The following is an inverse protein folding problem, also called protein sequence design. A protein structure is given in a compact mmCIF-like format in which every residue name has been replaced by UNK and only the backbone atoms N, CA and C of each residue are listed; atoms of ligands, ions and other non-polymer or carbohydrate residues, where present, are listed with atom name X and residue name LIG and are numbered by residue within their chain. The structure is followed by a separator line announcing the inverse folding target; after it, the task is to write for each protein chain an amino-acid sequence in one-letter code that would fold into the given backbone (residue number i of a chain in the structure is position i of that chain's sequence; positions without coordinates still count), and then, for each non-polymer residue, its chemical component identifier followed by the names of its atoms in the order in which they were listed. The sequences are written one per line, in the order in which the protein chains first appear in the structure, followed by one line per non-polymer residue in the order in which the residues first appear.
data_IF_038823273049
#
_entry.id   IF_038823273049
#
_cell.length_a   1.000
_cell.length_b   1.000
_cell.length_c   1.000
_cell.angle_alpha   90.00
_cell.angle_beta   90.00
_cell.angle_gamma   90.00
#
_symmetry.space_group_name_H-M   'P 1'
#
loop_
_entity.id
_entity.type
_entity.pdbx_description
1 polymer ?
#
# COMPACT_ATOMS: atom_id res chain seq x y z
N UNK A 1 14.90 -40.29 38.15
CA UNK A 1 14.22 -41.66 37.69
C UNK A 1 14.36 -41.24 36.21
N UNK A 2 15.27 -41.32 35.13
CA UNK A 2 15.62 -40.66 33.96
C UNK A 2 15.05 -41.43 33.26
N UNK A 3 14.75 -40.98 32.06
CA UNK A 3 14.79 -41.97 30.92
C UNK A 3 15.56 -41.22 29.49
N UNK A 4 16.48 -41.15 29.80
CA UNK A 4 17.51 -40.81 29.08
C UNK A 4 18.22 -42.16 28.71
N UNK A 5 18.26 -43.33 27.65
CA UNK A 5 18.81 -44.07 27.04
C UNK A 5 17.81 -45.13 26.26
N UNK A 6 18.10 -44.72 25.29
CA UNK A 6 17.78 -45.79 23.84
C UNK A 6 18.18 -45.45 22.52
N UNK A 7 19.56 -45.30 22.67
CA UNK A 7 20.68 -45.20 21.78
C UNK A 7 21.35 -46.73 22.22
N UNK A 8 20.73 -47.63 21.15
CA UNK A 8 21.68 -48.83 20.95
C UNK A 8 20.84 -49.48 19.77
N UNK A 9 21.72 -50.75 18.91
CA UNK A 9 21.39 -51.43 18.35
C UNK A 9 20.64 -51.51 17.11
N UNK A 10 20.30 -52.29 15.93
CA UNK A 10 20.90 -53.06 15.63
C UNK A 10 21.11 -52.45 13.33
N UNK A 11 22.62 -52.43 13.37
CA UNK A 11 23.12 -53.28 12.82
C UNK A 11 22.80 -54.21 11.34
N UNK A 12 23.58 -53.35 10.17
CA UNK A 12 24.05 -54.00 9.16
C UNK A 12 23.05 -54.75 8.26
N UNK A 13 22.91 -54.03 7.06
CA UNK A 13 22.50 -55.27 5.61
C UNK A 13 22.77 -54.23 4.36
N UNK A 14 23.99 -54.49 3.94
CA UNK A 14 24.79 -53.86 3.19
C UNK A 14 23.63 -53.29 1.64
N UNK A 15 23.44 -52.70 1.06
CA UNK A 15 23.20 -52.15 -0.72
C UNK A 15 24.07 -51.26 -0.50
N UNK A 16 25.13 -51.13 -1.47
CA UNK A 16 25.30 -50.93 -2.57
C UNK A 16 25.08 -50.42 -3.83
N UNK A 17 24.19 -49.41 -4.19
CA UNK A 17 23.81 -48.51 -5.36
C UNK A 17 24.97 -47.60 -5.40
N UNK A 18 25.84 -47.31 -6.15
CA UNK A 18 26.42 -46.29 -6.61
C UNK A 18 25.21 -45.03 -6.71
N UNK A 19 24.97 -44.19 -6.41
CA UNK A 19 24.37 -42.55 -6.54
C UNK A 19 25.03 -42.25 -7.00
N UNK A 20 25.32 -42.11 -9.14
CA UNK A 20 26.08 -41.46 -9.29
C UNK A 20 25.82 -39.61 -9.05
N UNK A 21 27.09 -39.19 -8.56
CA UNK A 21 27.33 -37.80 -8.98
C UNK A 21 26.23 -37.13 -9.59
N UNK A 22 24.95 -36.65 -9.55
CA UNK A 22 24.45 -35.80 -10.26
C UNK A 22 24.91 -34.48 -9.36
N UNK A 23 25.01 -33.83 -10.28
CA UNK A 23 25.70 -32.24 -10.10
C UNK A 23 24.01 -31.43 -10.22
N UNK A 24 23.37 -31.78 -9.11
CA UNK A 24 21.86 -30.87 -8.75
C UNK A 24 23.01 -29.70 -8.25
N UNK A 25 23.11 -28.91 -9.48
CA UNK A 25 23.24 -27.24 -9.46
C UNK A 25 21.78 -27.18 -9.26
N UNK A 26 21.48 -26.83 -7.71
CA UNK A 26 21.01 -26.13 -6.99
C UNK A 26 21.05 -24.82 -7.39
N UNK A 27 20.86 -23.95 -8.46
CA UNK A 27 20.74 -22.79 -8.65
C UNK A 27 20.10 -21.77 -7.83
N UNK A 28 21.00 -21.55 -6.80
CA UNK A 28 20.75 -20.82 -5.73
C UNK A 28 19.64 -19.31 -6.36
N UNK A 29 18.81 -18.98 -7.08
CA UNK A 29 18.54 -17.64 -7.70
C UNK A 29 18.22 -16.77 -6.08
N UNK A 30 18.85 -15.70 -6.28
CA UNK A 30 18.97 -14.83 -5.15
C UNK A 30 17.09 -14.59 -4.73
N UNK A 31 17.17 -14.87 -3.58
CA UNK A 31 15.68 -14.62 -2.86
C UNK A 31 15.64 -13.40 -2.42
N UNK A 32 15.15 -12.34 -3.38
CA UNK A 32 15.11 -11.27 -2.71
C UNK A 32 14.18 -11.49 -1.68
N UNK A 33 14.70 -11.46 0.09
CA UNK A 33 14.26 -11.46 0.81
C UNK A 33 13.36 -10.14 1.12
N UNK A 34 12.11 -9.81 0.68
CA UNK A 34 11.27 -8.51 1.21
C UNK A 34 11.14 -8.51 2.57
N UNK A 35 12.30 -8.44 2.92
CA UNK A 35 11.88 -7.99 4.99
C UNK A 35 10.91 -7.15 4.63
N UNK A 36 9.71 -7.44 5.77
CA UNK A 36 8.28 -7.11 6.33
C UNK A 36 8.99 -5.25 6.40
N UNK A 37 9.04 -4.79 5.47
CA UNK A 37 8.56 -3.01 5.78
C UNK A 37 8.15 -2.94 6.93
N UNK A 38 8.26 -2.64 7.85
CA UNK A 38 8.10 -2.12 9.49
C UNK A 38 7.46 -0.51 9.22
N UNK A 39 6.73 -0.62 8.26
CA UNK A 39 6.10 0.60 7.91
C UNK A 39 5.26 1.24 9.26
N UNK A 40 5.25 2.03 9.79
CA UNK A 40 4.28 2.88 10.34
C UNK A 40 2.50 2.36 9.96
N UNK A 41 1.70 1.90 11.02
CA UNK A 41 0.50 1.66 10.70
C UNK A 41 -0.19 3.25 11.56
N UNK A 42 -1.17 3.89 10.11
CA UNK A 42 -2.00 4.24 10.43
C UNK A 42 -3.95 4.13 10.33
N UNK A 43 -4.35 4.02 11.61
CA UNK A 43 -5.82 2.88 11.28
C UNK A 43 -6.40 4.27 11.30
N UNK A 44 -7.27 4.30 9.94
CA UNK A 44 -8.29 5.58 9.88
C UNK A 44 -9.26 5.63 10.77
N UNK A 45 -9.66 4.65 11.81
CA UNK A 45 -10.70 4.36 13.06
C UNK A 45 -10.42 5.57 14.19
N UNK A 46 -8.68 5.61 14.57
CA UNK A 46 -8.21 6.20 15.48
C UNK A 46 -8.06 8.15 15.09
N UNK A 47 -8.21 8.39 13.42
CA UNK A 47 -8.46 9.37 13.06
C UNK A 47 -10.13 9.89 12.86
N UNK A 48 -11.12 8.70 13.11
CA UNK A 48 -12.12 9.30 13.29
C UNK A 48 -13.10 8.57 12.09
N UNK A 49 -12.92 7.93 11.59
CA UNK A 49 -13.64 7.25 10.39
C UNK A 49 -14.69 6.54 11.10
N UNK A 50 -15.73 6.36 10.69
CA UNK A 50 -16.79 5.60 11.01
C UNK A 50 -16.69 4.40 10.41
N UNK A 51 -16.59 3.81 9.19
CA UNK A 51 -16.49 2.75 8.39
C UNK A 51 -18.38 2.36 8.45
N UNK A 52 -19.32 2.93 9.04
CA UNK A 52 -20.67 2.42 8.93
C UNK A 52 -21.59 2.83 7.40
N UNK A 53 -20.66 3.37 6.71
CA UNK A 53 -21.58 3.58 5.11
C UNK A 53 -22.76 5.06 5.17
N UNK A 54 -22.55 5.93 6.74
CA UNK A 54 -23.32 6.58 6.63
C UNK A 54 -23.00 8.51 6.72
N UNK A 55 -22.40 8.24 7.65
CA UNK A 55 -21.42 9.61 8.28
C UNK A 55 -20.05 9.63 6.85
N UNK A 56 -19.65 10.99 6.19
CA UNK A 56 -18.75 11.09 5.68
C UNK A 56 -17.40 11.26 6.16
N UNK A 57 -16.46 10.19 5.39
CA UNK A 57 -15.18 9.61 6.16
C UNK A 57 -14.26 10.26 5.35
N UNK A 58 -14.08 11.31 4.64
CA UNK A 58 -13.38 11.64 3.87
C UNK A 58 -12.22 12.73 4.63
N UNK A 59 -12.41 13.59 5.52
CA UNK A 59 -11.68 14.22 6.70
C UNK A 59 -11.05 13.58 7.61
N UNK A 60 -11.23 11.82 8.56
CA UNK A 60 -10.52 11.35 8.62
C UNK A 60 -9.37 10.47 7.94
N UNK A 61 -9.77 10.27 6.76
CA UNK A 61 -9.06 9.48 5.88
C UNK A 61 -7.62 10.66 5.54
N UNK A 62 -8.21 12.09 5.08
CA UNK A 62 -7.29 13.01 5.04
C UNK A 62 -6.06 13.36 5.78
N UNK A 63 -6.39 12.71 7.35
CA UNK A 63 -5.64 12.91 8.15
C UNK A 63 -4.81 12.19 8.38
N UNK A 64 -5.21 10.99 8.11
CA UNK A 64 -4.47 9.51 7.95
C UNK A 64 -3.29 9.83 7.17
N UNK A 65 -3.59 9.82 5.63
CA UNK A 65 -2.82 10.04 4.79
C UNK A 65 -1.93 10.89 4.94
N UNK A 66 -2.22 12.37 5.88
CA UNK A 66 -1.18 13.47 6.27
C UNK A 66 -0.18 12.49 7.43
N UNK A 67 -1.02 12.16 8.38
CA UNK A 67 -0.26 11.87 9.87
C UNK A 67 0.46 10.76 9.25
N UNK A 68 0.43 9.86 7.87
CA UNK A 68 1.67 8.79 7.48
C UNK A 68 2.29 9.62 6.74
N UNK A 69 2.41 10.79 5.94
CA UNK A 69 3.34 11.42 5.00
C UNK A 69 4.43 12.48 6.00
N UNK A 70 3.82 13.16 6.88
CA UNK A 70 4.28 13.45 7.84
C UNK A 70 5.24 12.54 8.86
N UNK A 71 5.29 11.28 8.80
CA UNK A 71 5.96 10.53 9.57
C UNK A 71 7.36 9.71 8.33
N UNK A 72 7.09 10.15 7.35
CA UNK A 72 8.11 9.92 6.26
C UNK A 72 7.54 8.71 5.00
N UNK A 73 6.50 8.40 5.61
CA UNK A 73 5.64 7.15 5.14
C UNK A 73 4.90 6.21 5.85
N UNK A 74 4.61 5.52 5.32
CA UNK A 74 3.53 4.65 6.09
C UNK A 74 2.28 3.86 5.67
N UNK A 75 1.86 3.34 6.64
CA UNK A 75 0.40 2.56 5.73
C UNK A 75 -0.82 2.56 6.33
N UNK A 76 -1.29 3.53 5.58
CA UNK A 76 -3.47 4.02 5.87
C UNK A 76 -3.72 2.59 5.91
N UNK A 77 -4.55 2.17 7.45
CA UNK A 77 -5.17 0.86 7.15
C UNK A 77 -6.71 1.07 7.13
N UNK A 78 -7.37 0.16 6.88
CA UNK A 78 -8.91 0.03 6.63
C UNK A 78 -9.70 -0.92 7.17
N UNK A 79 -10.15 -0.90 8.01
CA UNK A 79 -10.02 -1.95 8.89
C UNK A 79 -12.39 -2.57 8.25
N UNK A 80 -12.47 -3.95 8.45
CA UNK A 80 -13.52 -3.88 7.72
C UNK A 80 -14.59 -2.99 7.75
N UNK A 81 -15.31 -2.61 7.15
CA UNK A 81 -16.37 -1.28 7.03
C UNK A 81 -16.92 -0.61 5.45
N UNK A 82 -17.81 -0.10 5.43
CA UNK A 82 -18.09 0.82 4.51
C UNK A 82 -18.01 2.32 4.79
N UNK A 83 -16.63 2.95 4.44
CA UNK A 83 -15.99 3.95 4.33
C UNK A 83 -16.65 5.11 2.85
N UNK A 84 -18.29 5.99 3.07
CA UNK A 84 -18.57 6.85 2.49
C UNK A 84 -17.36 8.44 2.10
N UNK A 85 -16.58 8.03 1.27
CA UNK A 85 -15.72 8.81 0.74
C UNK A 85 -15.99 9.97 -0.51
N UNK A 86 -15.17 11.06 -0.69
CA UNK A 86 -15.32 11.68 -1.76
C UNK A 86 -13.87 12.16 -2.52
N UNK A 87 -13.66 12.74 -3.03
CA UNK A 87 -11.85 13.32 -3.49
C UNK A 87 -11.26 13.20 -2.49
N UNK A 88 -9.95 12.52 -1.96
CA UNK A 88 -8.78 13.01 -1.17
C UNK A 88 -7.73 12.48 -1.72
N UNK A 89 -6.55 13.11 -1.40
CA UNK A 89 -5.18 13.27 -1.96
C UNK A 89 -4.47 12.55 -1.61
N UNK A 90 -3.82 11.66 -2.14
CA UNK A 90 -2.72 10.89 -1.76
C UNK A 90 -1.69 11.60 -1.53
N UNK A 91 -0.35 11.39 -1.08
CA UNK A 91 0.76 11.81 -0.51
C UNK A 91 2.41 10.76 -1.23
N UNK A 92 3.14 11.43 -1.17
CA UNK A 92 4.10 10.42 -1.37
C UNK A 92 4.31 9.84 -0.11
N UNK A 93 4.60 8.60 -0.52
CA UNK A 93 5.80 7.43 0.46
C UNK A 93 4.34 6.78 1.55
N UNK A 94 2.96 6.74 1.00
CA UNK A 94 1.88 6.51 1.92
C UNK A 94 1.02 5.24 0.87
N UNK A 95 1.14 4.00 1.60
CA UNK A 95 0.18 3.01 1.27
C UNK A 95 -1.01 2.81 1.82
N UNK A 96 -2.11 2.27 0.97
CA UNK A 96 -3.18 2.40 1.93
C UNK A 96 -3.39 0.23 1.61
N UNK A 97 -3.84 0.32 2.70
CA UNK A 97 -3.91 -1.32 3.04
C UNK A 97 -5.58 -1.64 3.18
N UNK A 98 -6.38 -2.03 2.41
CA UNK A 98 -7.46 -2.55 2.39
C UNK A 98 -7.89 -4.20 3.13
N UNK A 99 -7.94 -4.03 4.44
CA UNK A 99 -8.53 -5.29 4.73
C UNK A 99 -10.05 -5.74 4.41
N UNK A 100 -9.64 -7.24 4.29
CA UNK A 100 -10.92 -7.37 3.59
C UNK A 100 -12.24 -7.65 4.42
N UNK A 101 -13.15 -7.16 3.65
CA UNK A 101 -14.32 -6.19 3.69
C UNK A 101 -14.23 -4.62 4.06
N UNK A 102 -13.31 -4.53 3.78
CA UNK A 102 -13.25 -2.97 3.76
C UNK A 102 -14.02 -2.09 2.36
N UNK A 103 -14.94 -1.13 2.29
CA UNK A 103 -15.90 -0.98 0.87
C UNK A 103 -15.33 0.70 0.87
N UNK A 104 -14.88 1.30 -0.03
CA UNK A 104 -14.55 2.62 -0.14
C UNK A 104 -15.94 3.32 -1.04
N UNK A 105 -17.32 3.27 -1.06
CA UNK A 105 -18.14 3.93 -1.42
C UNK A 105 -18.19 5.58 -1.78
N UNK A 106 -19.21 5.99 -2.61
CA UNK A 106 -19.50 7.26 -2.48
C UNK A 106 -20.80 7.34 -3.41
N UNK A 107 -21.79 8.06 -2.88
CA UNK A 107 -23.25 7.90 -3.17
C UNK A 107 -23.38 9.73 -3.65
N UNK A 108 -22.86 10.54 -3.68
CA UNK A 108 -23.09 11.76 -4.27
C UNK A 108 -21.58 12.35 -4.95
N UNK A 109 -22.69 12.64 -6.41
CA UNK A 109 -21.69 13.64 -7.54
C UNK A 109 -21.09 14.40 -7.04
N UNK A 110 -21.45 15.47 -5.82
CA UNK A 110 -21.18 16.88 -5.19
C UNK A 110 -19.33 16.19 -4.71
N UNK A 111 -19.52 15.18 -4.33
CA UNK A 111 -18.22 14.62 -3.17
C UNK A 111 -17.16 14.35 -4.60
N UNK A 112 -17.40 14.89 -5.92
CA UNK A 112 -15.87 14.40 -6.86
C UNK A 112 -15.69 16.04 -7.14
N UNK A 113 -16.64 16.89 -7.17
CA UNK A 113 -16.80 17.93 -8.04
C UNK A 113 -15.61 19.25 -7.56
N UNK A 114 -14.80 19.10 -6.20
CA UNK A 114 -14.25 20.26 -5.62
C UNK A 114 -13.14 20.04 -6.52
N UNK A 115 -12.26 19.25 -7.40
CA UNK A 115 -11.15 19.41 -7.93
C UNK A 115 -11.35 20.02 -9.04
N UNK A 116 -13.01 19.78 -9.89
CA UNK A 116 -13.32 20.07 -11.15
C UNK A 116 -13.21 21.68 -11.16
N UNK A 117 -13.53 22.14 -10.11
CA UNK A 117 -13.50 23.64 -9.67
C UNK A 117 -12.35 24.38 -9.75
N UNK A 118 -11.35 23.44 -9.10
CA UNK A 118 -10.32 24.04 -9.02
C UNK A 118 -9.34 24.09 -10.27
N UNK A 119 -9.64 22.85 -11.27
CA UNK A 119 -9.30 22.88 -12.43
C UNK A 119 -9.31 23.71 -13.68
N UNK A 120 -10.68 24.54 -13.32
CA UNK A 120 -11.59 25.40 -13.88
C UNK A 120 -11.05 26.89 -14.10
N UNK A 121 -10.25 27.03 -13.37
CA UNK A 121 -9.18 28.01 -13.11
C UNK A 121 -7.86 28.01 -13.40
N UNK A 122 -8.13 27.11 -14.51
CA UNK A 122 -6.58 27.52 -15.40
C UNK A 122 -6.58 28.40 -16.23
N UNK A 123 -6.99 29.42 -15.33
CA UNK A 123 -7.17 31.08 -16.56
C UNK A 123 -5.60 30.96 -17.90
N UNK A 124 -6.33 30.80 -18.61
CA UNK A 124 -5.80 31.86 -19.56
C UNK A 124 -4.65 32.65 -19.70
N UNK A 125 -3.73 32.60 -18.95
CA UNK A 125 -2.24 32.98 -18.72
C UNK A 125 -1.00 32.30 -19.46
N UNK A 126 -1.87 30.85 -20.03
CA UNK A 126 -0.71 30.04 -20.58
C UNK A 126 -0.09 31.10 -22.15
N UNK A 127 -0.71 31.93 -22.50
CA UNK A 127 -0.64 32.60 -23.82
C UNK A 127 0.55 33.77 -23.43
N UNK A 128 1.74 33.45 -23.05
CA UNK A 128 3.69 34.09 -23.28
C UNK A 128 4.81 33.36 -22.92
N UNK A 129 4.61 32.03 -22.60
CA UNK A 129 6.22 31.65 -22.13
C UNK A 129 6.68 30.57 -23.08
N UNK A 130 6.42 30.96 -24.38
CA UNK A 130 6.96 30.58 -25.37
C UNK A 130 7.49 31.81 -26.13
N UNK A 131 8.55 32.36 -25.88
CA UNK A 131 9.30 33.65 -27.06
C UNK A 131 9.57 33.19 -28.58
N UNK A 132 8.33 33.84 -28.57
CA UNK A 132 8.09 34.31 -30.29
C UNK A 132 6.98 34.67 -30.66
N UNK A 133 6.17 35.67 -29.77
CA UNK A 133 4.81 36.57 -30.28
C UNK A 133 5.41 37.71 -31.20
N UNK A 134 5.70 37.45 -32.63
CA UNK A 134 6.11 38.18 -33.61
C UNK A 134 4.96 38.70 -34.23
N UNK A 135 4.73 40.18 -34.30
CA UNK A 135 3.79 40.84 -35.23
C UNK A 135 2.84 40.95 -35.48
N UNK A 136 1.57 41.70 -34.84
CA UNK A 136 0.51 41.73 -35.19
C UNK A 136 -0.23 43.28 -34.66
N UNK A 137 -0.24 44.03 -34.84
CA UNK A 137 -1.04 45.31 -35.03
C UNK A 137 -0.33 46.42 -35.36
N UNK A 138 -0.58 46.78 -36.61
CA UNK A 138 -0.79 48.51 -37.31
C UNK A 138 -1.76 49.05 -36.60
#
# INVERSE_FOLDING_TARGET
MNRRAFFKSIALLAFAIIVPSGLSQTSTEPVIHAEPQRLPVFNVRDYGATGEGKALDTSAISIAIKAASSAGGGRVLFPPGTYLTGTFELLSNVQLELMAGAILDSRNVADYEERLSRQGKITEDSQCLHTHCRAAHS
#
